data_IF_978307957948
#
_entry.id   IF_978307957948
#
_cell.length_a   1.000
_cell.length_b   1.000
_cell.length_c   1.000
_cell.angle_alpha   90.00
_cell.angle_beta   90.00
_cell.angle_gamma   90.00
#
_symmetry.space_group_name_H-M   'P 1'
#
loop_
_entity.id
_entity.type
_entity.pdbx_description
1 polymer ?
#
# COMPACT_ATOMS: atom_id res chain seq x y z
N UNK A 1 -5.96 5.65 -26.80
CA UNK A 1 -6.11 5.49 -25.44
C UNK A 1 -7.44 4.84 -25.12
N UNK A 2 -8.49 4.09 -26.12
CA UNK A 2 -9.55 3.45 -25.34
C UNK A 2 -9.71 2.43 -24.87
N UNK A 3 -8.57 1.56 -25.52
CA UNK A 3 -8.33 0.04 -24.63
C UNK A 3 -7.82 -0.27 -23.23
N UNK A 4 -7.24 1.06 -22.44
CA UNK A 4 -6.88 0.72 -21.37
C UNK A 4 -8.38 1.21 -20.35
N UNK A 5 -8.83 2.27 -20.92
CA UNK A 5 -9.90 2.46 -20.30
C UNK A 5 -11.39 1.67 -20.35
N UNK A 6 -11.25 0.51 -21.53
CA UNK A 6 -12.46 0.02 -21.76
C UNK A 6 -11.49 -1.10 -20.63
N UNK A 7 -10.70 -1.85 -20.61
CA UNK A 7 -10.24 -2.58 -19.87
C UNK A 7 -9.98 -2.58 -18.36
N UNK A 8 -10.04 -1.01 -17.71
CA UNK A 8 -9.98 -0.69 -16.49
C UNK A 8 -11.54 -0.78 -16.00
N UNK A 9 -12.45 -0.33 -17.06
CA UNK A 9 -14.07 0.19 -16.75
C UNK A 9 -14.46 -1.67 -16.45
N UNK A 10 -14.58 -2.61 -17.82
CA UNK A 10 -14.34 -3.98 -17.40
C UNK A 10 -14.45 -4.70 -15.95
N UNK A 11 -13.06 -4.39 -15.85
CA UNK A 11 -12.21 -5.26 -14.25
C UNK A 11 -13.50 -3.93 -13.18
N UNK A 12 -13.54 -2.88 -13.49
CA UNK A 12 -14.07 -2.38 -12.29
C UNK A 12 -15.83 -2.78 -11.77
N UNK A 13 -16.35 -3.05 -13.62
CA UNK A 13 -18.05 -3.61 -13.55
C UNK A 13 -17.73 -5.02 -12.48
N UNK A 14 -16.37 -5.94 -12.96
CA UNK A 14 -16.58 -7.20 -12.85
C UNK A 14 -16.63 -7.68 -11.18
N UNK A 15 -15.40 -6.62 -10.66
CA UNK A 15 -15.50 -6.17 -8.74
C UNK A 15 -16.86 -5.90 -8.35
N UNK A 16 -17.50 -4.84 -9.28
CA UNK A 16 -18.57 -4.32 -8.53
C UNK A 16 -19.82 -5.50 -8.21
N UNK A 17 -19.90 -6.12 -9.57
CA UNK A 17 -20.85 -7.12 -9.92
C UNK A 17 -20.98 -8.49 -8.51
N UNK A 18 -19.59 -8.84 -8.64
CA UNK A 18 -19.18 -10.11 -7.75
C UNK A 18 -19.51 -9.97 -6.46
N UNK A 19 -19.09 -8.71 -6.42
CA UNK A 19 -19.35 -7.98 -4.52
C UNK A 19 -20.90 -8.34 -4.38
N UNK A 20 -21.76 -7.42 -5.61
CA UNK A 20 -23.09 -7.18 -5.26
C UNK A 20 -23.82 -8.78 -5.76
N UNK A 21 -23.23 -9.51 -6.31
CA UNK A 21 -23.70 -10.67 -6.41
C UNK A 21 -24.16 -11.63 -5.26
N UNK A 22 -23.02 -11.46 -4.34
CA UNK A 22 -22.66 -12.36 -2.78
C UNK A 22 -23.46 -11.58 -2.08
N UNK A 23 -23.89 -10.91 -1.90
CA UNK A 23 -24.90 -9.59 -0.64
C UNK A 23 -26.24 -9.02 -1.14
N UNK A 24 -26.36 -9.27 -2.33
CA UNK A 24 -27.66 -8.58 -2.44
C UNK A 24 -27.50 -7.08 -1.93
N UNK A 25 -26.66 -6.28 -1.10
CA UNK A 25 -26.98 -4.97 -0.82
C UNK A 25 -25.29 -4.49 -0.95
N UNK A 26 -25.22 -2.99 -1.69
CA UNK A 26 -23.83 -2.79 -1.79
C UNK A 26 -23.19 -2.29 -0.44
N UNK A 27 -24.17 -2.06 0.59
CA UNK A 27 -23.61 -1.88 2.01
C UNK A 27 -22.75 -3.04 2.54
N UNK A 28 -23.02 -4.26 2.86
CA UNK A 28 -22.98 -4.98 2.61
C UNK A 28 -21.80 -5.85 2.19
N UNK A 29 -21.70 -5.62 1.00
CA UNK A 29 -20.64 -5.83 -0.07
C UNK A 29 -19.48 -5.44 0.30
N UNK A 30 -19.26 -4.03 0.74
CA UNK A 30 -18.45 -3.31 0.97
C UNK A 30 -17.17 -3.72 2.26
N UNK A 31 -18.70 -3.98 3.45
CA UNK A 31 -18.55 -4.11 4.67
C UNK A 31 -17.68 -5.52 4.88
N UNK A 32 -17.92 -6.76 3.98
CA UNK A 32 -17.39 -7.67 3.71
C UNK A 32 -15.92 -7.61 3.21
N UNK A 33 -15.90 -6.89 1.85
CA UNK A 33 -14.97 -6.39 1.31
C UNK A 33 -13.70 -5.72 2.58
N UNK A 34 -13.95 -5.24 3.30
CA UNK A 34 -13.18 -4.14 3.67
C UNK A 34 -12.78 -5.29 5.00
N UNK A 35 -13.40 -6.02 5.68
CA UNK A 35 -13.30 -6.68 6.19
C UNK A 35 -12.04 -8.16 5.64
N UNK A 36 -12.36 -8.38 4.61
CA UNK A 36 -11.66 -9.65 3.92
C UNK A 36 -10.04 -9.09 3.76
N UNK A 37 -10.30 -7.89 3.14
CA UNK A 37 -8.74 -7.37 2.62
C UNK A 37 -8.25 -7.14 3.70
N UNK A 38 -8.69 -6.48 4.84
CA UNK A 38 -8.00 -5.97 6.35
C UNK A 38 -7.43 -7.47 7.14
N UNK A 39 -8.33 -8.49 6.94
CA UNK A 39 -7.55 -9.93 7.22
C UNK A 39 -6.58 -10.62 6.14
N UNK A 40 -6.40 -10.61 5.34
CA UNK A 40 -5.80 -10.45 4.05
C UNK A 40 -3.89 -9.80 4.52
N UNK A 41 -4.66 -8.33 4.23
CA UNK A 41 -3.52 -7.15 4.84
C UNK A 41 -2.83 -7.52 6.20
N UNK A 42 -3.57 -7.90 7.26
CA UNK A 42 -2.94 -8.14 8.42
C UNK A 42 -1.15 -8.53 8.54
N UNK A 43 -1.01 -9.40 8.04
CA UNK A 43 0.36 -10.36 8.07
C UNK A 43 1.32 -9.16 7.29
N UNK A 44 0.50 -8.50 6.06
CA UNK A 44 1.74 -7.59 5.22
C UNK A 44 2.11 -6.67 6.37
N UNK A 45 0.80 -5.77 7.03
CA UNK A 45 1.25 -4.75 7.38
C UNK A 45 1.73 -4.76 8.27
N UNK A 46 1.85 -6.30 9.25
CA UNK A 46 3.23 -6.34 10.76
C UNK A 46 4.44 -6.16 10.24
N UNK A 47 4.64 -6.98 8.08
CA UNK A 47 6.06 -7.25 7.45
C UNK A 47 6.32 -5.95 7.34
N UNK A 48 5.16 -4.59 6.59
CA UNK A 48 5.75 -3.07 6.55
C UNK A 48 5.93 -2.46 8.20
N UNK A 49 5.27 -2.80 8.85
CA UNK A 49 5.84 -2.32 10.05
C UNK A 49 6.75 -2.01 10.41
N UNK A 50 7.94 -3.57 10.77
CA UNK A 50 8.97 -4.08 10.65
C UNK A 50 9.95 -3.45 9.75
N UNK A 51 9.99 -3.15 8.70
CA UNK A 51 10.46 -2.36 8.17
C UNK A 51 10.55 -0.99 8.26
N UNK A 52 9.12 -0.60 8.31
CA UNK A 52 9.78 0.90 8.70
C UNK A 52 10.45 1.41 10.07
N UNK A 53 10.15 0.13 11.30
CA UNK A 53 11.23 0.30 12.24
C UNK A 53 12.27 -0.04 12.57
N UNK A 54 13.05 -0.98 11.35
CA UNK A 54 14.20 -0.81 10.43
C UNK A 54 15.15 0.59 9.91
N UNK A 55 13.99 0.41 9.20
CA UNK A 55 14.93 2.19 8.50
C UNK A 55 14.44 3.60 9.65
N UNK A 56 13.82 3.49 10.92
CA UNK A 56 13.77 4.70 11.86
C UNK A 56 15.26 4.29 13.08
N UNK A 57 15.96 2.69 13.04
CA UNK A 57 17.15 2.45 13.13
C UNK A 57 18.58 2.86 12.83
N UNK A 58 17.98 3.01 11.55
CA UNK A 58 19.24 3.64 10.52
C UNK A 58 19.44 4.83 10.07
N UNK A 59 17.93 5.37 10.16
CA UNK A 59 17.80 7.20 10.19
C UNK A 59 19.19 7.60 11.39
N UNK A 60 19.29 7.74 12.51
CA UNK A 60 20.67 8.21 13.21
C UNK A 60 21.58 8.20 12.89
N UNK A 61 22.43 6.62 12.18
CA UNK A 61 23.32 6.30 11.81
C UNK A 61 23.52 7.39 10.37
N UNK A 62 22.34 7.37 9.47
CA UNK A 62 22.69 8.57 8.49
C UNK A 62 22.68 9.86 8.62
N UNK A 63 21.90 10.04 9.87
CA UNK A 63 22.30 11.58 10.91
C UNK A 63 24.01 11.76 10.45
N UNK A 64 24.27 10.44 11.47
CA UNK A 64 25.77 10.74 11.76
C UNK A 64 27.02 10.92 10.61
N UNK A 65 26.19 10.39 9.89
CA UNK A 65 27.11 9.98 8.29
C UNK A 65 26.88 10.91 7.54
N UNK A 66 25.79 11.56 7.45
CA UNK A 66 25.47 13.19 6.85
C UNK A 66 26.50 14.65 7.53
N UNK A 67 26.13 14.05 8.76
CA UNK A 67 27.44 14.96 9.65
C UNK A 67 28.49 14.86 9.05
N UNK A 68 29.08 13.93 9.37
CA UNK A 68 30.65 13.20 9.46
C UNK A 68 30.72 14.06 8.02
N UNK A 69 30.15 13.34 6.76
CA UNK A 69 30.43 14.02 5.25
C UNK A 69 29.93 15.44 5.25
N UNK A 70 29.08 15.76 5.50
CA UNK A 70 28.57 17.32 5.36
C UNK A 70 29.79 18.70 4.74
N UNK A 71 30.92 18.42 5.54
CA UNK A 71 32.00 18.92 5.26
C UNK A 71 32.98 18.86 4.22
N UNK A 72 32.56 17.61 3.61
CA UNK A 72 32.74 16.90 2.57
C UNK A 72 32.54 16.70 1.11
N UNK A 73 31.30 17.93 0.97
CA UNK A 73 30.71 18.10 0.27
C UNK A 73 31.00 19.40 -1.03
N UNK A 74 32.32 19.99 -0.22
CA UNK A 74 33.53 20.05 -1.49
C UNK A 74 34.08 19.78 -2.46
N UNK A 75 34.02 17.79 -2.63
CA UNK A 75 34.63 17.32 -3.10
C UNK A 75 34.08 16.32 -4.40
N UNK A 76 32.71 16.58 -4.69
CA UNK A 76 32.26 16.07 -6.01
C UNK A 76 31.43 16.76 -6.49
#
# INVERSE_FOLDING_TARGET
MGAIWNGASDLLLMILEFFYGLTNSFGMAIVLLTIAVRIALYPLNQKQMVSMQQMQKIQPRLKVLQEKYANDKEKL
#
